data_IF_558739512318
#
_entry.id   IF_558739512318
#
_cell.length_a   1.000
_cell.length_b   1.000
_cell.length_c   1.000
_cell.angle_alpha   90.00
_cell.angle_beta   90.00
_cell.angle_gamma   90.00
#
_symmetry.space_group_name_H-M   'P 1'
#
loop_
_entity.id
_entity.type
_entity.pdbx_description
1 polymer ?
#
# COMPACT_ATOMS: atom_id res chain seq x y z
N UNK A 1 3.45 47.45 37.74
CA UNK A 1 5.58 46.94 38.51
C UNK A 1 5.02 45.77 38.93
N UNK A 2 5.41 44.47 38.47
CA UNK A 2 6.40 44.09 37.99
C UNK A 2 5.74 42.12 36.85
N UNK A 3 6.55 42.02 36.09
CA UNK A 3 5.49 40.80 35.06
C UNK A 3 5.98 39.83 35.59
N UNK A 4 5.49 38.68 34.50
CA UNK A 4 4.49 37.55 34.97
C UNK A 4 6.33 36.44 34.81
N UNK A 5 5.77 34.93 35.66
CA UNK A 5 7.33 34.47 35.39
C UNK A 5 6.26 33.26 34.68
N UNK A 6 6.36 32.99 33.00
CA UNK A 6 6.19 31.78 32.77
C UNK A 6 7.09 30.69 33.18
N UNK A 7 6.57 29.58 33.68
CA UNK A 7 7.63 28.53 33.98
C UNK A 7 7.39 27.40 32.54
N UNK A 8 7.86 28.06 31.56
CA UNK A 8 8.14 27.08 30.43
C UNK A 8 8.84 25.86 30.95
N UNK A 9 7.87 25.12 30.98
CA UNK A 9 8.61 23.71 31.16
C UNK A 9 8.62 23.24 29.55
N UNK A 10 9.88 23.17 29.04
CA UNK A 10 10.00 22.66 28.31
C UNK A 10 9.92 21.24 28.48
N UNK A 11 8.54 21.15 27.49
CA UNK A 11 8.26 19.39 27.16
C UNK A 11 9.46 19.14 26.05
N UNK A 12 10.96 18.46 26.49
CA UNK A 12 11.79 17.73 25.63
C UNK A 12 11.01 16.66 25.20
N UNK A 13 10.08 17.24 24.11
CA UNK A 13 9.70 15.88 23.27
C UNK A 13 11.10 15.20 22.92
N UNK A 14 10.81 14.08 23.72
CA UNK A 14 11.88 13.00 22.92
C UNK A 14 11.05 12.86 21.94
N UNK A 15 11.33 13.72 20.33
CA UNK A 15 11.07 13.17 19.13
C UNK A 15 11.96 11.64 19.44
N UNK A 16 11.46 10.44 19.50
CA UNK A 16 11.71 9.43 19.04
C UNK A 16 12.03 9.82 17.65
N UNK A 17 13.55 9.51 17.60
CA UNK A 17 13.93 9.13 15.70
C UNK A 17 13.26 8.03 15.58
N UNK A 18 11.70 8.42 15.13
CA UNK A 18 10.96 7.53 14.68
C UNK A 18 11.56 7.27 13.28
N UNK A 19 12.14 6.20 12.42
CA UNK A 19 12.61 6.37 11.34
C UNK A 19 11.47 6.72 10.31
N UNK A 20 11.49 7.52 9.48
CA UNK A 20 10.54 8.18 8.85
C UNK A 20 10.33 7.42 8.07
N UNK A 21 9.31 6.32 8.12
CA UNK A 21 8.43 5.07 7.30
C UNK A 21 8.10 5.62 6.15
N UNK A 22 8.70 4.47 5.35
CA UNK A 22 8.63 4.12 3.95
C UNK A 22 7.52 2.78 4.06
N UNK A 23 6.72 3.30 3.21
CA UNK A 23 5.24 1.80 3.11
C UNK A 23 4.70 1.54 2.15
N UNK A 24 5.26 0.47 1.65
CA UNK A 24 4.90 0.10 0.35
C UNK A 24 3.17 -1.16 0.55
N UNK A 25 2.18 -0.72 -0.28
CA UNK A 25 0.89 -0.74 0.06
C UNK A 25 0.10 -1.79 -1.05
N UNK A 26 -0.23 -2.78 -1.23
CA UNK A 26 -1.33 -3.14 -2.56
C UNK A 26 -2.62 -2.89 -2.06
N UNK A 27 -3.06 -2.50 -2.86
CA UNK A 27 -4.66 -1.72 -2.10
C UNK A 27 -5.90 -2.25 -3.59
N UNK A 28 -6.79 -2.81 -3.30
CA UNK A 28 -7.91 -3.48 -4.00
C UNK A 28 -8.73 -2.31 -3.96
N UNK A 29 -8.87 -1.39 -5.05
CA UNK A 29 -10.02 -0.82 -5.32
C UNK A 29 -11.34 -1.37 -6.12
N UNK A 30 -12.36 -1.83 -5.39
CA UNK A 30 -13.88 -1.75 -5.92
C UNK A 30 -14.92 -0.69 -6.36
N UNK A 31 -15.27 -0.57 -7.25
CA UNK A 31 -16.39 0.23 -7.62
C UNK A 31 -17.77 0.33 -6.38
N UNK A 32 -17.23 1.82 -6.12
CA UNK A 32 -18.60 2.18 -4.99
C UNK A 32 -17.91 1.83 -3.94
N UNK A 33 -16.97 1.59 -3.53
CA UNK A 33 -16.44 1.31 -2.03
C UNK A 33 -15.09 1.84 -1.99
N UNK A 34 -14.88 1.60 -0.33
CA UNK A 34 -13.37 1.98 -0.38
C UNK A 34 -12.34 1.02 -0.59
N UNK A 35 -10.63 1.92 -0.93
CA UNK A 35 -9.80 0.69 -1.36
C UNK A 35 -9.46 -0.40 0.18
N UNK A 36 -9.55 -1.40 -0.75
CA UNK A 36 -8.85 -2.57 0.79
C UNK A 36 -7.44 -2.77 0.48
N UNK A 37 -6.78 -2.57 1.47
CA UNK A 37 -5.53 -2.95 1.62
C UNK A 37 -5.02 -4.32 1.86
N UNK A 38 -4.89 -5.12 0.84
CA UNK A 38 -4.58 -5.87 0.89
C UNK A 38 -3.06 -7.03 1.08
N UNK A 39 -2.23 -5.71 1.07
CA UNK A 39 -0.46 -6.07 1.72
C UNK A 39 -0.25 -4.64 2.02
N UNK A 40 0.88 -4.73 2.95
CA UNK A 40 1.43 -3.53 3.14
C UNK A 40 3.32 -3.93 3.72
N UNK A 41 4.04 -3.60 3.47
CA UNK A 41 5.32 -3.26 3.80
C UNK A 41 6.08 -2.08 4.10
N UNK A 42 6.59 -2.30 5.58
CA UNK A 42 7.01 -0.93 6.33
C UNK A 42 8.63 -1.14 5.38
N UNK A 43 9.65 -0.19 5.46
CA UNK A 43 10.87 0.22 5.29
C UNK A 43 11.31 1.67 5.96
N UNK A 44 12.59 1.84 6.73
CA UNK A 44 13.10 3.03 7.09
C UNK A 44 13.75 3.79 6.11
N UNK A 45 13.28 5.13 5.71
CA UNK A 45 14.37 5.91 5.36
C UNK A 45 15.20 7.13 6.04
N UNK A 46 16.46 6.64 6.18
CA UNK A 46 17.54 7.16 6.58
C UNK A 46 17.59 8.65 6.56
N UNK A 47 17.18 9.56 7.28
CA UNK A 47 17.15 11.31 6.99
C UNK A 47 16.28 12.11 6.04
N UNK A 48 15.34 11.51 5.85
CA UNK A 48 14.14 11.98 5.25
C UNK A 48 13.19 13.08 6.01
N UNK A 49 12.94 13.79 5.78
CA UNK A 49 12.03 15.08 5.68
C UNK A 49 10.62 14.98 5.83
N UNK A 50 9.90 13.68 4.73
CA UNK A 50 8.78 13.52 4.96
C UNK A 50 8.43 14.52 3.94
N UNK A 51 8.77 14.59 2.82
CA UNK A 51 8.64 15.91 1.89
C UNK A 51 8.19 14.61 0.18
N UNK A 52 7.70 15.47 -0.26
CA UNK A 52 7.19 14.78 -1.70
C UNK A 52 8.58 14.28 -2.44
N UNK A 53 10.32 14.84 -2.25
CA UNK A 53 11.53 14.34 -2.65
C UNK A 53 11.50 12.62 -2.04
N UNK A 54 11.22 12.72 -0.80
CA UNK A 54 10.89 11.35 0.17
C UNK A 54 10.24 10.40 -0.37
N UNK A 55 8.96 10.98 -1.24
CA UNK A 55 8.23 9.98 -1.83
C UNK A 55 8.33 9.30 -2.76
N UNK A 56 8.91 10.63 -3.65
CA UNK A 56 9.50 10.13 -5.07
C UNK A 56 10.65 8.50 -4.53
N UNK A 57 11.52 8.88 -3.74
CA UNK A 57 12.20 7.83 -3.70
C UNK A 57 11.47 6.55 -3.13
N UNK A 58 10.37 6.98 -2.11
CA UNK A 58 9.96 5.48 -1.56
C UNK A 58 9.27 5.18 -2.93
N UNK A 59 8.50 4.99 -3.65
CA UNK A 59 7.86 5.12 -4.78
C UNK A 59 8.93 4.40 -6.04
N UNK A 60 9.80 4.68 -6.05
CA UNK A 60 10.95 4.51 -6.98
C UNK A 60 11.29 3.01 -6.38
N UNK A 61 11.63 2.82 -4.92
CA UNK A 61 12.01 1.54 -4.22
C UNK A 61 10.50 0.72 -4.00
N UNK A 62 9.00 1.24 -3.96
CA UNK A 62 7.98 0.65 -3.91
C UNK A 62 7.77 -0.22 -4.90
N UNK A 63 7.66 0.46 -6.20
CA UNK A 63 7.66 0.34 -7.24
C UNK A 63 8.52 -1.13 -7.60
N UNK A 64 10.00 -1.18 -7.36
CA UNK A 64 10.66 -2.19 -7.71
C UNK A 64 10.58 -3.40 -6.44
N UNK A 65 10.01 -3.21 -5.03
CA UNK A 65 10.04 -4.24 -4.14
C UNK A 65 8.86 -4.96 -4.68
N UNK A 66 7.91 -4.21 -4.78
CA UNK A 66 6.09 -4.95 -5.23
C UNK A 66 6.18 -5.26 -6.32
N UNK A 67 7.16 -5.25 -7.07
CA UNK A 67 7.11 -5.44 -8.91
C UNK A 67 6.10 -6.80 -9.10
N UNK A 68 6.69 -7.49 -8.30
CA UNK A 68 5.70 -9.24 -9.03
C UNK A 68 4.20 -9.00 -8.60
N UNK A 69 4.04 -7.80 -7.93
CA UNK A 69 2.26 -7.58 -7.67
C UNK A 69 1.57 -6.88 -8.76
N UNK A 70 2.32 -6.62 -10.17
CA UNK A 70 2.01 -6.42 -11.11
C UNK A 70 1.72 -7.01 -12.12
N UNK A 71 2.60 -8.33 -11.89
CA UNK A 71 2.62 -9.63 -13.22
C UNK A 71 1.20 -10.30 -13.21
N UNK A 72 1.40 -11.23 -14.19
CA UNK A 72 -0.10 -12.16 -14.19
C UNK A 72 -0.53 -12.98 -13.24
N UNK A 73 -1.90 -12.28 -13.21
CA UNK A 73 -2.25 -13.29 -11.86
C UNK A 73 -2.18 -14.28 -11.76
N UNK A 74 -1.54 -15.36 -12.77
CA UNK A 74 -1.57 -16.73 -13.22
C UNK A 74 -0.35 -17.37 -12.81
N UNK A 75 0.90 -15.92 -12.82
CA UNK A 75 2.16 -16.14 -12.21
C UNK A 75 2.16 -16.88 -10.79
N UNK A 76 3.34 -17.48 -10.69
CA UNK A 76 3.61 -18.39 -9.38
C UNK A 76 4.59 -17.08 -8.75
N UNK A 77 3.85 -16.77 -7.15
CA UNK A 77 4.70 -16.05 -6.29
C UNK A 77 4.85 -17.14 -5.15
N UNK A 78 5.64 -17.95 -4.50
CA UNK A 78 6.14 -18.43 -3.51
C UNK A 78 5.66 -19.56 -3.46
N UNK A 79 4.30 -19.94 -3.18
CA UNK A 79 4.18 -21.33 -3.09
C UNK A 79 2.40 -21.56 -3.89
N UNK A 80 1.77 -20.26 -4.06
CA UNK A 80 0.62 -19.93 -5.06
C UNK A 80 0.88 -19.12 -5.88
N UNK A 81 -0.20 -18.85 -6.47
CA UNK A 81 -0.14 -18.27 -8.21
C UNK A 81 -0.41 -16.70 -6.86
N UNK A 82 -0.32 -15.28 -7.93
CA UNK A 82 -0.25 -13.78 -7.46
C UNK A 82 -1.92 -13.81 -7.00
N UNK A 83 -2.45 -14.77 -7.93
CA UNK A 83 -4.08 -14.09 -7.89
C UNK A 83 -4.41 -14.33 -6.38
N UNK A 84 -4.30 -16.40 -6.23
CA UNK A 84 -4.36 -17.18 -5.18
C UNK A 84 -3.89 -16.04 -4.19
N UNK A 85 -3.15 -15.76 -3.57
CA UNK A 85 -1.90 -14.61 -2.52
C UNK A 85 -3.20 -13.44 -3.03
N UNK A 86 -3.21 -12.51 -3.38
CA UNK A 86 -4.33 -11.20 -3.51
C UNK A 86 -5.22 -11.79 -2.76
N UNK A 87 -6.20 -13.01 -3.38
CA UNK A 87 -7.51 -13.44 -2.50
C UNK A 87 -7.50 -13.59 -1.15
N UNK A 88 -6.47 -14.62 -0.80
CA UNK A 88 -5.69 -15.30 0.50
C UNK A 88 -6.30 -13.59 1.20
N UNK A 89 -5.37 -13.04 1.05
CA UNK A 89 -4.72 -12.10 1.70
C UNK A 89 -6.46 -10.97 1.46
N UNK A 90 -7.33 -10.56 0.57
CA UNK A 90 -8.59 -10.06 0.86
C UNK A 90 -9.80 -10.86 1.46
N UNK A 91 -9.37 -12.18 1.95
CA UNK A 91 -10.26 -12.26 2.70
C UNK A 91 -12.20 -13.09 3.01
N UNK A 92 -12.10 -12.40 1.39
CA UNK A 92 -13.34 -11.87 1.33
C UNK A 92 -13.54 -12.39 -0.46
N UNK A 93 -14.85 -12.66 -0.35
CA UNK A 93 -15.40 -13.17 -2.21
C UNK A 93 -14.93 -11.46 -2.70
N UNK A 94 -14.76 -11.62 -4.12
CA UNK A 94 -14.35 -9.73 -4.54
C UNK A 94 -14.94 -10.01 -6.16
N UNK A 95 -15.62 -8.81 -6.84
CA UNK A 95 -16.37 -9.71 -7.85
C UNK A 95 -15.79 -8.50 -8.71
N UNK A 96 -14.32 -8.84 -9.24
CA UNK A 96 -13.46 -7.71 -9.91
C UNK A 96 -13.08 -6.26 -9.32
N UNK A 97 -12.11 -6.50 -8.43
CA UNK A 97 -11.35 -5.24 -8.46
C UNK A 97 -10.09 -4.84 -9.08
N UNK A 98 -9.83 -3.63 -8.90
CA UNK A 98 -8.34 -3.07 -9.91
C UNK A 98 -7.65 -3.25 -8.66
N UNK A 99 -5.91 -4.20 -8.84
CA UNK A 99 -5.22 -3.90 -7.91
C UNK A 99 -4.23 -3.06 -7.95
N UNK A 100 -3.98 -2.15 -7.28
CA UNK A 100 -3.41 -1.04 -7.51
C UNK A 100 -2.29 -1.19 -6.35
N UNK A 101 -0.77 -0.68 -6.49
CA UNK A 101 -0.22 -0.10 -5.19
C UNK A 101 -0.13 1.59 -5.03
N UNK A 102 0.40 1.71 -3.69
CA UNK A 102 0.60 2.94 -3.45
C UNK A 102 1.30 2.86 -2.37
N UNK A 103 2.40 4.10 -1.94
CA UNK A 103 3.29 4.12 -0.90
C UNK A 103 2.65 5.20 -0.34
N UNK A 104 3.44 5.52 1.19
CA UNK A 104 3.12 5.99 2.26
C UNK A 104 4.23 6.52 2.96
N UNK A 105 4.83 8.10 3.29
CA UNK A 105 5.95 8.29 3.94
C UNK A 105 5.19 9.38 4.94
N UNK A 106 5.87 8.93 6.45
CA UNK A 106 5.72 9.25 7.67
C UNK A 106 4.24 9.09 8.07
N UNK A 107 3.71 8.03 7.44
CA UNK A 107 2.29 7.85 8.13
C UNK A 107 1.14 8.69 7.19
N UNK A 108 1.68 9.19 6.15
CA UNK A 108 0.61 10.58 5.67
C UNK A 108 0.00 9.60 4.58
N UNK A 109 -0.87 10.24 3.97
CA UNK A 109 -2.04 9.26 3.52
C UNK A 109 -0.96 8.95 1.96
N UNK A 110 -1.76 7.40 1.71
CA UNK A 110 -1.52 6.26 0.89
C UNK A 110 -1.19 6.99 -0.80
N UNK A 111 -0.63 7.56 -1.52
CA UNK A 111 -0.20 8.09 -2.83
C UNK A 111 0.07 6.81 -3.57
N UNK A 112 -1.04 6.19 -4.94
CA UNK A 112 -1.00 5.59 -5.82
C UNK A 112 0.37 5.59 -6.34
N UNK A 113 1.19 4.53 -6.87
CA UNK A 113 2.66 4.29 -7.23
C UNK A 113 2.19 4.37 -8.78
N UNK A 114 2.52 4.68 -10.20
CA UNK A 114 2.27 4.35 -11.07
C UNK A 114 2.50 2.97 -11.49
N UNK A 115 1.66 1.98 -11.00
CA UNK A 115 2.25 0.64 -11.28
C UNK A 115 0.82 -0.16 -10.90
N UNK A 116 0.29 -1.19 -11.70
CA UNK A 116 -0.98 -1.42 -11.52
C UNK A 116 -1.76 -2.64 -12.51
N UNK A 117 -1.96 -3.65 -11.87
CA UNK A 117 -2.76 -4.72 -12.44
C UNK A 117 -3.15 -4.57 -13.66
N UNK A 118 -2.94 -5.28 -14.45
CA UNK A 118 -3.88 -5.05 -16.15
C UNK A 118 -5.14 -5.48 -16.20
N UNK A 119 -4.84 -7.11 -14.79
CA UNK A 119 -6.12 -7.78 -14.67
C UNK A 119 -6.83 -7.76 -13.17
N UNK A 120 -8.36 -7.74 -13.61
CA UNK A 120 -9.15 -7.40 -12.12
C UNK A 120 -8.71 -8.92 -11.67
N UNK A 121 -8.97 -8.62 -10.38
CA UNK A 121 -9.06 -9.77 -9.07
C UNK A 121 -10.34 -10.12 -9.03
N UNK A 122 -10.19 -11.60 -9.07
CA UNK A 122 -12.17 -12.21 -8.73
C UNK A 122 -11.25 -13.27 -7.49
N UNK A 123 -12.29 -12.88 -6.75
CA UNK A 123 -12.69 -14.34 -5.74
C UNK A 123 -13.74 -14.78 -5.86
N UNK A 124 -13.70 -16.53 -5.43
CA UNK A 124 -15.01 -16.91 -5.44
C UNK A 124 -15.66 -16.49 -3.43
N UNK A 125 -16.43 -17.73 -3.23
CA UNK A 125 -16.88 -17.66 -2.49
C UNK A 125 -16.15 -18.15 -1.15
N UNK A 126 -15.39 -19.22 -1.61
CA UNK A 126 -14.27 -20.29 -0.74
C UNK A 126 -13.29 -19.11 -0.95
N UNK A 127 -13.10 -18.37 -1.60
CA UNK A 127 -11.73 -17.26 -1.30
C UNK A 127 -11.21 -17.94 -2.50
N UNK A 128 -11.01 -18.76 -3.14
CA UNK A 128 -9.83 -19.16 -4.28
C UNK A 128 -10.21 -18.11 -5.62
N UNK A 129 -9.09 -18.02 -6.05
CA UNK A 129 -9.19 -17.35 -7.42
C UNK A 129 -9.41 -17.83 -8.93
N UNK A 130 -10.29 -16.87 -9.88
CA UNK A 130 -10.46 -17.29 -10.68
C UNK A 130 -10.62 -16.11 -11.38
N UNK A 131 -10.08 -16.64 -12.86
CA UNK A 131 -10.56 -15.37 -14.32
C UNK A 131 -11.97 -14.73 -13.56
N UNK A 132 -12.01 -13.68 -13.88
CA UNK A 132 -13.03 -12.90 -13.67
C UNK A 132 -14.51 -13.17 -15.09
N UNK A 133 -15.06 -13.55 -14.43
CA UNK A 133 -16.04 -14.39 -15.35
C UNK A 133 -17.05 -12.82 -16.05
N UNK A 134 -16.41 -12.62 -17.17
CA UNK A 134 -16.95 -11.14 -18.20
C UNK A 134 -16.32 -9.72 -17.66
N UNK A 135 -15.10 -9.53 -18.09
CA UNK A 135 -15.50 -9.27 -19.91
C UNK A 135 -14.17 -9.10 -20.37
N UNK A 136 -14.01 -10.42 -21.12
CA UNK A 136 -13.33 -10.41 -22.22
C UNK A 136 -14.53 -10.10 -23.49
N UNK A 137 -13.56 -8.96 -24.44
CA UNK A 137 -14.30 -8.38 -25.78
C UNK A 137 -15.56 -7.94 -25.51
N UNK A 138 -15.46 -6.51 -25.61
CA UNK A 138 -16.15 -5.88 -26.49
C UNK A 138 -15.09 -4.46 -26.54
#
# INVERSE_FOLDING_TARGET
>A
MLLPVLVAVLCVAVRCQEGNDCACSVLLEVEGAEPLQLYKEKTSILGSLCTDADFEFCSEFCKKDMASFAGDLKETLGNATLGQTLCNSAKKPVAGGLVKLAATVCDQDAREIDLKQAQKLCCDKNVKWEPCSGASSQ
#
